data_IF_986872511929
#
_entry.id   IF_986872511929
#
_cell.length_a   1.000
_cell.length_b   1.000
_cell.length_c   1.000
_cell.angle_alpha   90.00
_cell.angle_beta   90.00
_cell.angle_gamma   90.00
#
_symmetry.space_group_name_H-M   'P 1'
#
loop_
_entity.id
_entity.type
_entity.pdbx_description
1 polymer ?
#
# COMPACT_ATOMS: atom_id res chain seq x y z
N UNK A 1 -21.97 57.49 2.85
CA UNK A 1 -21.91 55.89 2.09
C UNK A 1 -21.55 54.96 3.20
N UNK A 2 -22.26 54.02 3.48
CA UNK A 2 -22.38 53.12 4.88
C UNK A 2 -21.87 52.07 3.91
N UNK A 3 -20.61 52.10 4.58
CA UNK A 3 -19.81 51.02 4.52
C UNK A 3 -21.07 49.50 4.77
N UNK A 4 -21.56 49.18 3.59
CA UNK A 4 -22.10 47.48 4.27
C UNK A 4 -20.62 46.70 4.40
N UNK A 5 -20.55 45.95 5.69
CA UNK A 5 -19.96 45.30 5.85
C UNK A 5 -20.43 44.04 5.79
N UNK A 6 -19.86 43.36 4.36
CA UNK A 6 -20.18 41.60 4.63
C UNK A 6 -19.51 41.32 5.62
N UNK A 7 -21.10 40.68 6.05
CA UNK A 7 -20.55 39.78 7.36
C UNK A 7 -20.53 38.41 6.79
N UNK A 8 -19.18 38.41 7.27
CA UNK A 8 -18.40 36.99 7.06
C UNK A 8 -18.94 35.91 7.65
N UNK A 9 -19.38 34.80 6.67
CA UNK A 9 -20.39 33.58 7.24
C UNK A 9 -19.49 32.28 7.30
N UNK A 10 -19.55 31.42 8.22
CA UNK A 10 -18.79 29.99 8.75
C UNK A 10 -19.41 29.25 7.07
N UNK A 11 -20.40 29.47 6.28
CA UNK A 11 -20.26 28.44 4.92
C UNK A 11 -19.43 29.52 3.87
N UNK A 12 -18.99 31.12 3.82
CA UNK A 12 -18.52 31.75 2.92
C UNK A 12 -16.74 31.29 3.43
N UNK A 13 -16.51 30.94 4.72
CA UNK A 13 -15.56 30.48 5.19
C UNK A 13 -15.39 28.97 4.66
N UNK A 14 -16.67 28.29 4.80
CA UNK A 14 -15.97 26.64 4.12
C UNK A 14 -15.41 27.02 3.09
N UNK A 15 -16.69 27.63 1.81
CA UNK A 15 -16.63 27.99 0.12
C UNK A 15 -14.64 28.27 0.36
N UNK A 16 -14.30 29.56 1.34
CA UNK A 16 -13.08 30.44 0.89
C UNK A 16 -12.12 28.97 0.84
N UNK A 17 -11.84 29.00 2.26
CA UNK A 17 -10.81 27.86 2.03
C UNK A 17 -11.46 26.31 1.78
N UNK A 18 -12.31 26.34 0.71
CA UNK A 18 -12.12 25.05 0.05
C UNK A 18 -12.14 23.55 0.35
N UNK A 19 -13.05 23.57 2.08
CA UNK A 19 -12.94 22.85 2.84
C UNK A 19 -13.72 21.40 2.48
N UNK A 20 -14.75 21.39 1.60
CA UNK A 20 -15.52 20.72 1.45
C UNK A 20 -14.55 19.67 0.10
N UNK A 21 -13.51 20.03 -0.37
CA UNK A 21 -12.83 19.27 -1.27
C UNK A 21 -11.79 18.66 -0.86
N UNK A 22 -10.61 19.21 0.21
CA UNK A 22 -9.45 18.91 0.56
C UNK A 22 -9.56 17.91 2.07
N UNK A 23 -11.08 18.59 2.38
CA UNK A 23 -11.05 17.63 3.54
C UNK A 23 -12.21 16.20 4.07
N UNK A 24 -12.25 15.75 3.82
CA UNK A 24 -13.28 14.16 2.73
C UNK A 24 -14.21 14.70 4.50
N UNK A 25 -14.55 15.65 4.92
CA UNK A 25 -15.05 15.29 6.09
C UNK A 25 -14.92 15.40 7.41
N UNK A 26 -13.58 15.22 7.32
CA UNK A 26 -12.44 14.90 8.47
C UNK A 26 -12.37 16.35 9.17
N UNK A 27 -12.59 17.57 8.19
CA UNK A 27 -12.08 18.74 9.03
C UNK A 27 -13.51 19.61 8.31
N UNK A 28 -13.92 20.27 9.45
CA UNK A 28 -14.89 21.72 9.33
C UNK A 28 -14.34 22.86 10.29
N UNK A 29 -15.66 23.71 10.09
CA UNK A 29 -15.47 25.00 11.04
C UNK A 29 -16.64 25.03 12.42
N UNK A 30 -16.55 25.08 13.15
CA UNK A 30 -17.81 25.23 14.50
C UNK A 30 -18.27 26.23 14.55
N UNK A 31 -19.37 26.68 14.66
CA UNK A 31 -20.33 27.91 15.20
C UNK A 31 -18.91 29.04 15.25
N UNK A 32 -18.13 29.01 15.47
CA UNK A 32 -17.50 30.35 16.37
C UNK A 32 -16.23 30.35 15.53
N UNK A 33 -16.08 29.88 14.04
CA UNK A 33 -15.48 29.70 13.25
C UNK A 33 -14.06 29.19 13.83
N UNK A 34 -13.82 28.09 14.38
CA UNK A 34 -12.60 27.31 14.63
C UNK A 34 -12.52 26.40 13.62
N UNK A 35 -11.38 25.95 13.67
CA UNK A 35 -11.17 24.58 12.90
C UNK A 35 -11.47 23.39 13.52
N UNK A 36 -12.66 22.49 13.16
CA UNK A 36 -12.58 21.23 13.79
C UNK A 36 -11.98 19.93 13.33
N UNK A 37 -11.29 19.04 13.78
CA UNK A 37 -11.10 17.66 13.44
C UNK A 37 -12.32 16.46 13.93
N UNK A 38 -12.81 15.56 13.40
CA UNK A 38 -13.50 14.57 13.37
C UNK A 38 -13.08 13.14 13.17
N UNK A 39 -11.92 12.37 13.76
CA UNK A 39 -10.99 11.40 13.17
C UNK A 39 -11.60 10.34 12.73
N UNK A 40 -12.55 9.80 13.53
CA UNK A 40 -13.55 8.79 13.17
C UNK A 40 -15.09 9.46 12.98
N UNK A 41 -15.45 9.67 11.57
CA UNK A 41 -17.19 10.22 10.97
C UNK A 41 -17.93 9.39 11.80
N UNK A 42 -17.92 7.98 11.99
CA UNK A 42 -19.05 7.60 12.91
C UNK A 42 -19.26 8.10 14.35
N UNK A 43 -18.67 8.30 15.01
CA UNK A 43 -18.11 9.11 16.07
C UNK A 43 -18.58 10.97 16.49
N UNK A 44 -19.67 11.85 15.96
CA UNK A 44 -19.57 12.90 16.40
C UNK A 44 -18.97 13.36 17.23
N UNK A 45 -19.50 12.80 18.63
CA UNK A 45 -19.00 13.09 19.88
C UNK A 45 -17.31 13.34 19.94
N UNK A 46 -16.05 12.57 18.34
CA UNK A 46 -15.05 12.68 19.04
C UNK A 46 -14.85 13.90 17.78
N UNK A 47 -15.30 14.59 18.62
CA UNK A 47 -15.32 16.21 17.16
C UNK A 47 -13.96 17.24 18.16
N UNK A 48 -12.91 17.65 17.88
CA UNK A 48 -12.26 18.60 18.37
C UNK A 48 -11.66 19.96 17.76
N UNK A 49 -11.95 20.87 18.21
CA UNK A 49 -11.63 21.97 18.11
C UNK A 49 -9.66 22.37 17.71
N UNK A 50 -9.14 22.74 16.88
CA UNK A 50 -7.73 22.39 16.70
C UNK A 50 -7.07 23.67 17.70
N UNK A 51 -7.79 24.48 17.73
CA UNK A 51 -7.72 25.82 18.83
C UNK A 51 -7.41 25.18 20.19
N UNK A 52 -8.41 24.47 20.53
CA UNK A 52 -8.47 23.91 21.74
C UNK A 52 -7.22 22.91 22.08
N UNK A 53 -6.90 21.97 21.17
CA UNK A 53 -5.79 21.16 21.45
C UNK A 53 -4.30 22.12 20.91
N UNK A 54 -4.16 23.28 20.49
CA UNK A 54 -2.97 24.01 20.49
C UNK A 54 -2.76 24.84 21.61
N UNK A 55 -3.92 25.30 22.22
CA UNK A 55 -3.73 25.73 23.55
C UNK A 55 -3.18 24.79 25.20
N UNK A 56 -3.98 23.11 24.72
CA UNK A 56 -3.50 22.36 25.37
C UNK A 56 -2.21 22.26 25.79
N UNK A 57 -1.84 21.73 24.50
CA UNK A 57 -0.16 21.46 23.93
C UNK A 57 0.20 22.40 24.56
N UNK A 58 0.18 24.03 24.52
CA UNK A 58 1.09 25.18 24.99
C UNK A 58 0.86 25.03 26.45
N UNK A 59 -0.16 25.21 27.41
CA UNK A 59 -0.08 24.31 28.88
C UNK A 59 0.46 23.74 29.25
N UNK A 60 0.72 22.47 28.12
CA UNK A 60 1.60 21.67 28.84
C UNK A 60 3.12 21.69 28.32
N UNK A 61 3.47 23.06 28.15
CA UNK A 61 4.93 23.66 27.73
C UNK A 61 5.74 22.86 26.00
N UNK A 62 4.04 22.48 25.57
CA UNK A 62 5.24 22.35 24.06
C UNK A 62 5.19 24.01 23.54
N UNK A 63 6.06 23.47 22.54
CA UNK A 63 6.18 24.77 21.53
C UNK A 63 5.57 25.11 20.31
N UNK A 64 5.64 25.81 19.75
CA UNK A 64 4.70 26.01 18.03
C UNK A 64 5.84 26.32 17.51
N UNK A 65 5.55 25.45 16.21
CA UNK A 65 4.67 25.30 15.60
C UNK A 65 5.06 23.57 15.82
N UNK A 66 3.77 23.19 15.85
CA UNK A 66 3.30 22.05 16.52
C UNK A 66 2.84 20.72 15.31
N UNK A 67 3.19 20.02 14.83
CA UNK A 67 2.58 18.72 13.76
C UNK A 67 1.79 17.71 14.76
N UNK A 68 0.42 17.69 14.11
CA UNK A 68 -0.67 16.94 14.65
C UNK A 68 -1.01 15.79 13.88
N UNK A 69 -1.34 14.20 14.32
CA UNK A 69 -1.44 13.77 13.71
C UNK A 69 -2.24 13.03 14.11
N UNK A 70 -4.11 12.45 13.31
CA UNK A 70 -5.03 11.53 13.81
C UNK A 70 -4.93 10.84 13.00
N UNK A 71 -4.23 9.33 13.98
CA UNK A 71 -4.26 8.13 13.54
C UNK A 71 -5.37 7.21 12.84
N UNK A 72 -6.71 8.13 14.12
CA UNK A 72 -8.06 6.82 13.62
C UNK A 72 -8.73 7.25 12.19
N UNK A 73 -7.85 8.52 11.54
CA UNK A 73 -8.08 8.94 10.33
C UNK A 73 -7.46 7.96 8.98
N UNK A 74 -6.55 7.83 9.71
CA UNK A 74 -5.58 6.69 8.75
C UNK A 74 -6.52 5.24 9.00
N UNK A 75 -7.02 4.87 10.40
CA UNK A 75 -7.74 3.58 10.52
C UNK A 75 -8.73 4.27 9.49
N UNK A 76 -9.73 4.37 9.29
CA UNK A 76 -10.98 5.28 8.61
C UNK A 76 -10.86 4.98 7.35
N UNK A 77 -9.18 5.93 6.64
CA UNK A 77 -9.24 5.71 5.31
C UNK A 77 -9.02 4.20 4.79
N UNK A 78 -8.16 3.09 5.84
CA UNK A 78 -7.60 2.26 5.46
C UNK A 78 -9.01 1.19 5.27
N UNK A 79 -10.30 1.15 6.44
CA UNK A 79 -11.29 0.69 6.19
C UNK A 79 -11.93 1.48 4.99
N UNK A 80 -12.32 2.11 4.47
CA UNK A 80 -13.43 2.61 3.76
C UNK A 80 -12.54 1.98 2.30
N UNK A 81 -11.03 2.21 2.21
CA UNK A 81 -11.11 1.56 1.05
C UNK A 81 -11.64 -0.26 0.80
N UNK A 82 -11.13 -0.91 1.75
CA UNK A 82 -11.02 -2.67 2.38
C UNK A 82 -12.26 -2.25 1.65
N UNK A 83 -13.76 -1.82 2.67
CA UNK A 83 -15.02 -1.70 2.08
C UNK A 83 -15.11 -1.67 0.74
N UNK A 84 -14.55 -0.99 0.18
CA UNK A 84 -15.40 -0.47 -1.20
C UNK A 84 -15.09 -1.73 -2.06
N UNK A 85 -14.21 -2.77 -2.27
CA UNK A 85 -13.22 -3.21 -2.92
C UNK A 85 -13.98 -4.62 -2.16
N UNK A 86 -14.17 -4.92 -1.77
CA UNK A 86 -14.68 -6.51 -0.62
C UNK A 86 -16.23 -5.79 -0.63
N UNK A 87 -17.38 -4.67 -0.97
CA UNK A 87 -18.26 -4.88 -1.75
C UNK A 87 -18.62 -4.78 -2.85
N UNK A 88 -17.37 -4.43 -3.77
CA UNK A 88 -17.14 -4.38 -5.33
C UNK A 88 -16.94 -6.17 -5.59
N UNK A 89 -15.93 -6.93 -5.16
CA UNK A 89 -16.13 -8.23 -4.98
C UNK A 89 -17.54 -8.77 -4.58
N UNK A 90 -18.33 -8.61 -3.27
CA UNK A 90 -19.35 -9.20 -3.60
C UNK A 90 -20.59 -9.07 -4.75
N UNK A 91 -20.67 -7.82 -5.15
CA UNK A 91 -21.07 -7.56 -5.95
C UNK A 91 -21.50 -8.18 -7.17
N UNK A 92 -20.05 -8.49 -7.77
CA UNK A 92 -19.70 -9.24 -8.93
C UNK A 92 -19.14 -10.54 -8.81
N UNK A 93 -19.61 -10.92 -7.47
CA UNK A 93 -19.65 -12.66 -7.23
C UNK A 93 -17.77 -13.21 -7.76
N UNK A 94 -17.01 -11.90 -7.56
CA UNK A 94 -15.75 -12.65 -7.89
C UNK A 94 -15.24 -13.48 -6.97
N UNK A 95 -14.58 -14.46 -7.04
CA UNK A 95 -13.88 -15.45 -5.97
C UNK A 95 -12.49 -15.43 -5.99
N UNK A 96 -12.33 -14.14 -5.26
CA UNK A 96 -10.73 -13.57 -4.88
C UNK A 96 -11.35 -12.97 -3.29
N UNK A 97 -10.07 -12.44 -2.86
CA UNK A 97 -9.60 -11.63 -1.75
C UNK A 97 -9.08 -10.27 -2.15
N UNK A 98 -8.99 -9.10 -1.57
CA UNK A 98 -8.70 -8.00 -1.59
C UNK A 98 -7.53 -7.65 -0.60
N UNK A 99 -6.13 -7.30 -1.09
CA UNK A 99 -5.04 -7.27 0.14
C UNK A 99 -4.54 -5.91 -0.11
N UNK A 100 -5.14 -4.87 0.23
CA UNK A 100 -4.40 -3.59 0.51
C UNK A 100 -2.68 -3.40 0.68
N UNK A 101 -1.91 -3.07 0.20
CA UNK A 101 -0.71 -3.44 0.43
C UNK A 101 0.03 -1.86 0.39
N UNK A 102 0.62 -1.25 1.53
CA UNK A 102 1.07 0.23 2.14
C UNK A 102 2.93 -0.02 1.83
N UNK A 103 3.18 0.76 0.71
CA UNK A 103 4.67 0.93 0.18
C UNK A 103 4.68 2.26 1.27
N UNK A 104 5.79 1.60 2.41
CA UNK A 104 6.78 2.30 3.37
C UNK A 104 7.32 3.50 2.68
N UNK A 105 7.93 3.64 1.56
CA UNK A 105 8.56 4.30 0.79
C UNK A 105 7.73 5.94 0.74
N UNK A 106 6.54 6.08 0.80
CA UNK A 106 5.27 7.26 0.68
C UNK A 106 5.75 7.56 2.07
N UNK A 107 5.94 6.96 3.23
CA UNK A 107 5.84 7.60 4.80
C UNK A 107 6.16 6.42 5.95
N UNK A 108 7.77 6.43 5.53
CA UNK A 108 8.10 5.25 6.34
C UNK A 108 8.49 5.87 8.09
N UNK A 109 7.65 6.72 8.50
CA UNK A 109 7.98 6.71 9.91
C UNK A 109 7.16 5.60 10.49
N UNK A 110 7.83 5.28 11.95
CA UNK A 110 7.37 4.21 12.63
C UNK A 110 6.10 3.86 12.84
N UNK A 111 5.56 5.30 13.05
CA UNK A 111 4.06 5.51 14.10
C UNK A 111 3.30 5.54 13.30
N UNK A 112 3.42 5.81 11.70
CA UNK A 112 2.73 5.63 10.44
C UNK A 112 2.36 4.47 10.33
N UNK A 113 3.43 3.77 10.13
CA UNK A 113 3.24 2.06 9.53
C UNK A 113 2.44 1.59 10.42
N UNK A 114 2.96 1.58 12.14
CA UNK A 114 1.92 0.79 13.30
C UNK A 114 0.35 1.22 12.82
N UNK A 115 -0.11 2.79 12.75
CA UNK A 115 -1.25 2.80 12.51
C UNK A 115 -1.99 2.29 11.29
N UNK A 116 -1.31 1.94 10.22
CA UNK A 116 -1.80 1.59 9.18
C UNK A 116 -1.87 -0.21 9.56
N UNK A 117 -0.79 -0.40 9.92
CA UNK A 117 -0.91 -2.14 10.56
C UNK A 117 -1.87 -2.42 11.49
N UNK A 118 -2.39 -1.40 12.60
CA UNK A 118 -3.42 -2.24 13.57
C UNK A 118 -4.43 -1.65 13.24
N UNK A 119 -4.75 -1.31 11.80
CA UNK A 119 -5.98 -0.69 11.06
C UNK A 119 -6.29 -2.29 10.69
N UNK A 120 -5.58 -3.49 10.69
CA UNK A 120 -6.42 -4.59 11.03
C UNK A 120 -7.18 -5.43 11.86
N UNK A 121 -7.17 -4.79 13.09
CA UNK A 121 -8.00 -4.80 13.89
C UNK A 121 -9.72 -4.61 13.37
N UNK A 122 -9.82 -3.60 12.98
CA UNK A 122 -11.08 -2.88 12.93
C UNK A 122 -11.81 -3.69 11.83
N UNK A 123 -10.90 -4.03 10.87
CA UNK A 123 -12.49 -4.80 9.49
C UNK A 123 -12.47 -6.08 10.50
N UNK A 124 -13.31 -6.94 9.56
CA UNK A 124 -13.72 -8.13 10.00
C UNK A 124 -12.85 -9.36 9.79
N UNK A 125 -12.85 -10.24 10.56
CA UNK A 125 -11.52 -11.45 10.57
C UNK A 125 -11.43 -12.28 9.03
N UNK A 126 -12.20 -12.34 8.52
CA UNK A 126 -12.26 -12.54 7.15
C UNK A 126 -11.48 -11.45 5.84
N UNK A 127 -11.59 -10.72 5.91
CA UNK A 127 -11.83 -9.80 5.17
C UNK A 127 -9.97 -9.06 5.46
N UNK A 128 -9.24 -9.47 6.54
CA UNK A 128 -8.44 -8.94 7.15
C UNK A 128 -7.00 -8.94 5.87
N UNK A 129 -6.37 -8.48 5.33
CA UNK A 129 -5.20 -8.47 4.89
C UNK A 129 -4.79 -7.19 4.26
N UNK A 130 -4.02 -6.75 5.53
CA UNK A 130 -3.24 -5.69 5.38
C UNK A 130 -1.75 -5.89 4.82
N UNK A 131 -0.86 -5.46 3.60
CA UNK A 131 0.60 -5.92 3.40
C UNK A 131 1.32 -4.80 3.72
N UNK A 132 2.70 -4.92 3.47
CA UNK A 132 3.75 -3.93 3.80
C UNK A 132 4.37 -4.33 2.14
N UNK A 133 5.01 -3.22 1.04
CA UNK A 133 5.37 -3.35 0.52
C UNK A 133 6.81 -2.58 0.42
N UNK A 134 7.95 -3.63 0.28
CA UNK A 134 9.42 -2.87 0.36
C UNK A 134 10.05 -2.89 -0.95
N UNK A 135 10.64 -1.96 -1.32
CA UNK A 135 11.50 -1.24 -2.14
C UNK A 135 12.45 -1.39 -2.79
N UNK A 136 13.10 -1.76 -1.15
CA UNK A 136 14.88 -1.52 -1.10
C UNK A 136 15.54 -2.54 0.52
N UNK A 137 16.27 -3.08 0.28
CA UNK A 137 17.17 -3.66 1.04
C UNK A 137 16.73 -3.48 2.69
N UNK A 138 16.74 -2.23 2.90
CA UNK A 138 16.40 -1.42 4.56
C UNK A 138 15.53 -1.37 4.44
N UNK A 139 14.46 -1.14 3.68
CA UNK A 139 12.73 -1.02 4.12
C UNK A 139 13.02 -2.84 4.27
N UNK A 140 12.69 -3.46 3.36
CA UNK A 140 12.41 -5.13 3.64
C UNK A 140 12.86 -5.15 5.59
N UNK A 141 14.22 -5.11 5.91
CA UNK A 141 14.31 -4.58 7.20
C UNK A 141 13.04 -4.11 8.14
N UNK A 142 12.90 -2.91 7.29
CA UNK A 142 11.89 -2.22 8.75
C UNK A 142 10.55 -2.87 8.69
N UNK A 143 9.78 -3.69 7.38
CA UNK A 143 9.00 -4.02 7.18
C UNK A 143 8.84 -5.48 7.98
N UNK A 144 9.88 -6.16 8.16
CA UNK A 144 10.06 -7.66 9.50
C UNK A 144 10.13 -7.38 10.47
N UNK A 145 10.26 -6.01 10.89
CA UNK A 145 10.22 -5.58 11.99
C UNK A 145 9.36 -5.10 12.76
N UNK A 146 8.47 -4.56 11.46
CA UNK A 146 7.05 -3.90 11.78
C UNK A 146 5.91 -5.07 11.90
N UNK A 147 6.25 -6.54 11.00
CA UNK A 147 5.18 -7.61 10.77
C UNK A 147 5.19 -8.56 12.25
N UNK A 148 5.06 -8.23 13.67
CA UNK A 148 4.58 -8.56 14.72
C UNK A 148 3.76 -9.86 14.82
N UNK A 149 2.91 -9.97 13.52
CA UNK A 149 2.00 -11.12 13.10
C UNK A 149 2.44 -11.82 12.09
N UNK A 150 3.17 -13.28 12.25
CA UNK A 150 2.77 -14.34 10.91
C UNK A 150 1.85 -14.19 10.56
N UNK A 151 2.16 -14.45 9.15
CA UNK A 151 1.26 -14.68 7.85
C UNK A 151 0.83 -12.89 7.55
N UNK A 152 1.36 -12.04 7.49
CA UNK A 152 1.62 -10.61 7.09
C UNK A 152 1.91 -10.79 5.40
N UNK A 153 1.34 -10.34 4.53
CA UNK A 153 1.38 -9.81 3.13
C UNK A 153 3.02 -8.85 3.11
N UNK A 154 3.81 -9.88 2.54
CA UNK A 154 5.25 -8.62 2.29
C UNK A 154 5.16 -8.76 1.04
N UNK A 155 5.20 -7.58 0.31
CA UNK A 155 6.06 -7.61 -0.95
C UNK A 155 6.99 -6.64 -1.18
N UNK A 156 8.15 -7.38 -1.84
CA UNK A 156 9.40 -7.07 -2.10
C UNK A 156 9.45 -6.93 -3.61
N UNK A 157 9.49 -5.28 -3.79
CA UNK A 157 9.85 -4.71 -4.80
C UNK A 157 11.04 -4.17 -5.00
N UNK A 158 11.48 -3.66 -6.65
CA UNK A 158 12.75 -2.97 -6.43
C UNK A 158 14.10 -4.14 -6.78
N UNK A 159 15.05 -3.36 -7.07
CA UNK A 159 16.62 -4.10 -7.65
C UNK A 159 16.81 -5.32 -6.68
N UNK A 160 17.26 -6.02 -6.43
CA UNK A 160 17.47 -7.36 -5.85
C UNK A 160 18.89 -7.59 -5.68
N UNK A 161 19.76 -7.23 -4.72
CA UNK A 161 20.74 -7.96 -4.78
C UNK A 161 21.07 -9.67 -3.71
N UNK A 162 21.63 -10.17 -3.60
CA UNK A 162 21.51 -12.05 -2.81
C UNK A 162 21.24 -11.39 -1.29
N UNK A 163 21.68 -10.19 -0.58
CA UNK A 163 21.05 -10.01 0.89
C UNK A 163 19.98 -9.62 0.90
N UNK A 164 19.42 -9.00 -0.28
CA UNK A 164 17.60 -8.89 -0.23
C UNK A 164 17.22 -9.48 -0.48
N UNK A 165 17.52 -10.47 -1.30
CA UNK A 165 16.95 -11.85 -1.64
C UNK A 165 16.84 -13.04 -0.03
N UNK A 166 18.21 -12.94 0.19
CA UNK A 166 18.20 -13.86 1.53
C UNK A 166 17.04 -13.57 2.41
N UNK A 167 17.01 -11.83 3.20
CA UNK A 167 16.32 -11.23 3.46
C UNK A 167 14.83 -12.05 3.95
N UNK A 168 14.45 -11.85 2.27
CA UNK A 168 13.16 -11.81 1.70
C UNK A 168 12.77 -13.42 1.85
N UNK A 169 13.26 -14.61 1.70
CA UNK A 169 13.49 -15.91 1.61
C UNK A 169 13.13 -16.25 3.42
N UNK A 170 14.08 -15.29 4.45
CA UNK A 170 13.90 -15.83 5.72
C UNK A 170 12.63 -15.37 5.89
N UNK A 171 12.34 -13.87 5.75
CA UNK A 171 10.76 -13.78 6.00
C UNK A 171 9.69 -15.01 5.68
N UNK A 172 9.90 -15.72 4.69
CA UNK A 172 8.80 -16.65 4.13
C UNK A 172 9.17 -17.72 5.52
N UNK A 173 10.15 -17.84 5.88
CA UNK A 173 10.50 -19.18 6.94
C UNK A 173 9.58 -18.75 8.35
N UNK A 174 9.88 -17.45 8.60
CA UNK A 174 9.27 -16.94 9.81
C UNK A 174 7.68 -16.69 9.70
N UNK A 175 7.02 -17.21 8.61
CA UNK A 175 5.64 -17.58 8.79
C UNK A 175 4.85 -16.59 7.80
N UNK A 176 5.83 -15.53 7.47
CA UNK A 176 4.69 -14.23 6.27
C UNK A 176 4.77 -14.76 4.66
N UNK A 177 3.47 -13.87 4.17
CA UNK A 177 3.39 -14.40 3.03
C UNK A 177 4.07 -13.43 2.17
N UNK A 178 5.34 -13.92 1.44
CA UNK A 178 6.44 -12.95 0.57
C UNK A 178 6.53 -13.18 -0.78
N UNK A 179 5.98 -11.99 -1.15
CA UNK A 179 5.90 -11.99 -2.45
C UNK A 179 7.46 -11.19 -3.07
N UNK A 180 8.24 -11.69 -3.98
CA UNK A 180 9.63 -11.70 -4.29
C UNK A 180 9.58 -11.49 -5.74
N UNK A 181 9.25 -9.69 -5.86
CA UNK A 181 8.73 -9.77 -7.47
C UNK A 181 10.11 -9.20 -8.33
N UNK A 182 10.29 -10.20 -9.42
CA UNK A 182 11.20 -9.98 -10.50
C UNK A 182 10.75 -8.52 -11.39
N UNK A 183 12.04 -7.68 -11.39
CA UNK A 183 12.36 -6.39 -11.96
C UNK A 183 13.02 -6.87 -13.06
N UNK A 184 14.07 -7.88 -13.01
CA UNK A 184 15.43 -8.23 -14.12
C UNK A 184 15.15 -9.88 -14.07
N UNK A 185 15.78 -10.52 -15.33
CA UNK A 185 16.02 -11.75 -15.27
C UNK A 185 17.34 -12.65 -14.52
N UNK A 186 18.25 -11.30 -14.06
CA UNK A 186 19.39 -11.55 -13.36
C UNK A 186 18.64 -12.28 -11.66
N UNK A 187 17.87 -11.52 -11.43
CA UNK A 187 17.17 -11.35 -9.94
C UNK A 187 16.30 -13.11 -9.89
N UNK A 188 15.76 -13.45 -10.99
CA UNK A 188 15.22 -14.48 -11.54
C UNK A 188 16.34 -15.73 -10.89
N UNK A 189 18.03 -15.92 -11.56
CA UNK A 189 18.72 -16.90 -11.41
C UNK A 189 19.52 -16.64 -10.23
N UNK A 190 19.50 -15.47 -9.23
CA UNK A 190 19.81 -15.22 -8.55
C UNK A 190 19.06 -16.01 -7.05
N UNK A 191 17.65 -15.56 -7.12
CA UNK A 191 16.48 -16.23 -6.25
C UNK A 191 16.39 -17.50 -6.49
N UNK A 192 16.80 -18.34 -7.49
CA UNK A 192 16.86 -19.73 -7.58
C UNK A 192 17.92 -20.37 -7.05
N UNK A 193 18.87 -19.87 -7.29
CA UNK A 193 20.14 -20.05 -6.47
C UNK A 193 20.34 -20.13 -4.72
N UNK A 194 20.08 -19.32 -4.42
CA UNK A 194 19.50 -18.62 -2.71
C UNK A 194 18.49 -19.85 -2.00
N UNK A 195 17.35 -19.79 -2.93
CA UNK A 195 16.15 -21.01 -2.86
C UNK A 195 16.74 -21.93 -2.76
N UNK A 196 17.21 -22.71 -3.08
CA UNK A 196 17.94 -24.00 -3.68
C UNK A 196 18.99 -23.97 -2.11
N UNK A 197 19.71 -23.24 -1.91
CA UNK A 197 20.91 -23.15 -0.99
C UNK A 197 20.11 -23.05 0.24
N UNK A 198 19.26 -22.80 0.48
CA UNK A 198 17.97 -22.68 1.52
C UNK A 198 17.05 -23.74 1.89
N UNK A 199 17.13 -23.78 0.96
CA UNK A 199 15.57 -25.05 0.68
C UNK A 199 14.33 -24.61 0.93
N UNK A 200 14.12 -23.16 0.64
CA UNK A 200 13.04 -22.53 0.62
C UNK A 200 12.32 -22.36 -0.39
N UNK A 201 10.94 -22.19 -0.44
CA UNK A 201 10.25 -22.33 -1.54
C UNK A 201 9.67 -20.96 -1.86
N UNK A 202 10.49 -20.14 -2.59
CA UNK A 202 9.67 -18.62 -3.00
C UNK A 202 8.42 -18.68 -3.96
N UNK A 203 7.61 -17.88 -2.77
CA UNK A 203 6.39 -17.20 -4.15
C UNK A 203 7.18 -15.97 -4.54
N UNK A 204 6.63 -16.08 -6.21
CA UNK A 204 7.41 -15.16 -7.13
C UNK A 204 6.48 -14.35 -7.84
N UNK A 205 7.04 -13.37 -7.79
CA UNK A 205 5.53 -11.97 -8.45
C UNK A 205 6.44 -11.82 -9.88
N UNK A 206 6.26 -10.59 -10.88
CA UNK A 206 6.41 -10.26 -12.08
C UNK A 206 6.28 -8.99 -12.03
N UNK A 207 6.72 -8.33 -12.31
CA UNK A 207 6.35 -6.74 -13.08
C UNK A 207 6.60 -7.07 -14.15
N UNK A 208 5.27 -6.89 -14.89
CA UNK A 208 5.20 -6.71 -16.18
C UNK A 208 5.09 -5.24 -16.77
N UNK A 209 6.20 -5.06 -18.21
CA UNK A 209 5.70 -3.69 -18.81
C UNK A 209 5.20 -3.56 -19.44
N UNK A 210 4.28 -2.45 -19.58
CA UNK A 210 3.13 -2.35 -20.37
C UNK A 210 3.66 -1.78 -21.67
N UNK A 211 3.00 -1.86 -22.99
CA UNK A 211 3.54 -1.81 -24.17
C UNK A 211 2.40 -0.29 -24.13
N UNK A 212 1.51 0.01 -23.33
CA UNK A 212 0.14 1.19 -23.45
C UNK A 212 1.19 2.07 -22.89
N UNK A 213 1.43 3.29 -23.63
CA UNK A 213 1.81 4.69 -22.92
C UNK A 213 0.29 5.38 -22.44
N UNK A 214 0.59 5.01 -20.90
CA UNK A 214 -0.02 6.55 -19.97
C UNK A 214 -0.39 7.97 -20.61
N UNK A 215 -1.63 8.01 -20.44
CA UNK A 215 -1.83 9.81 -20.37
C UNK A 215 -1.33 10.88 -19.07
N UNK A 216 -0.43 10.12 -18.65
CA UNK A 216 -0.51 10.93 -17.25
C UNK A 216 1.29 11.66 -17.62
N UNK A 217 1.59 12.47 -16.68
CA UNK A 217 2.90 13.13 -16.05
C UNK A 217 3.91 12.04 -16.29
N UNK A 218 3.67 10.46 -16.01
CA UNK A 218 4.28 9.58 -15.95
C UNK A 218 4.63 8.93 -16.72
N UNK A 219 4.53 9.62 -18.45
CA UNK A 219 4.89 8.68 -19.69
C UNK A 219 6.11 8.07 -20.17
N UNK A 220 6.93 8.30 -18.80
CA UNK A 220 8.03 7.58 -19.11
C UNK A 220 8.27 6.31 -18.56
N UNK A 221 7.57 6.17 -17.73
CA UNK A 221 7.30 5.18 -16.65
C UNK A 221 7.32 3.71 -17.38
N UNK A 222 6.04 3.88 -19.21
CA UNK A 222 5.80 3.00 -19.65
C UNK A 222 6.23 3.09 -20.94
N UNK A 223 5.70 1.96 -21.70
CA UNK A 223 6.11 1.26 -22.69
C UNK A 223 7.70 1.01 -23.39
N UNK A 224 8.13 0.81 -24.14
CA UNK A 224 9.31 0.51 -24.66
C UNK A 224 10.79 0.77 -23.99
N UNK A 225 10.93 1.64 -23.47
CA UNK A 225 11.41 2.74 -22.86
C UNK A 225 11.78 3.12 -21.71
N UNK A 226 10.25 2.08 -20.67
CA UNK A 226 10.30 2.34 -19.08
C UNK A 226 11.55 1.53 -18.35
N UNK A 227 12.54 2.13 -17.68
CA UNK A 227 13.18 1.69 -16.70
C UNK A 227 12.61 0.28 -16.19
N UNK A 228 11.48 0.13 -15.83
CA UNK A 228 11.09 -0.96 -14.61
C UNK A 228 10.10 -1.81 -15.34
N UNK A 229 10.42 -3.26 -14.49
CA UNK A 229 9.44 -4.47 -15.16
C UNK A 229 10.26 -5.28 -16.36
N UNK A 230 9.46 -6.29 -16.68
CA UNK A 230 9.91 -7.24 -17.62
C UNK A 230 9.05 -7.28 -18.89
N UNK A 231 9.85 -6.76 -20.62
CA UNK A 231 8.91 -7.29 -21.22
C UNK A 231 8.33 -8.91 -21.74
N UNK A 232 7.56 -8.90 -22.70
CA UNK A 232 6.77 -9.57 -22.85
C UNK A 232 7.29 -10.70 -23.14
N UNK A 233 8.49 -10.99 -23.74
CA UNK A 233 9.55 -11.99 -24.45
C UNK A 233 10.64 -12.41 -23.03
N UNK A 234 10.53 -11.10 -22.31
CA UNK A 234 11.92 -11.86 -20.73
C UNK A 234 10.55 -12.53 -20.02
N UNK A 235 9.25 -12.12 -20.23
CA UNK A 235 8.48 -12.66 -19.54
C UNK A 235 8.46 -14.76 -19.74
N UNK A 236 8.11 -14.46 -20.89
CA UNK A 236 8.04 -15.62 -21.96
C UNK A 236 9.24 -16.90 -21.44
N UNK A 237 10.49 -15.89 -21.06
CA UNK A 237 11.79 -16.57 -21.06
C UNK A 237 12.11 -16.97 -19.67
N UNK A 238 11.65 -15.94 -18.53
CA UNK A 238 11.28 -16.17 -17.08
C UNK A 238 10.51 -17.76 -17.05
N UNK A 239 9.11 -17.44 -17.43
CA UNK A 239 8.31 -18.84 -17.18
C UNK A 239 9.10 -20.07 -17.75
N UNK A 240 9.55 -20.39 -19.12
CA UNK A 240 10.66 -21.22 -19.21
C UNK A 240 11.66 -21.88 -18.72
N UNK A 241 12.20 -20.78 -18.01
CA UNK A 241 13.27 -21.44 -16.58
C UNK A 241 12.97 -21.66 -15.66
N UNK A 242 11.82 -21.19 -15.03
CA UNK A 242 11.00 -21.82 -14.26
C UNK A 242 10.37 -23.72 -14.69
N UNK A 243 10.12 -23.67 -15.75
CA UNK A 243 9.31 -24.77 -16.35
C UNK A 243 10.79 -26.17 -16.16
N UNK A 244 12.01 -25.36 -16.76
CA UNK A 244 13.27 -26.00 -16.71
C UNK A 244 13.55 -26.86 -15.68
N UNK A 245 13.19 -25.14 -14.86
CA UNK A 245 14.00 -25.92 -13.05
C UNK A 245 13.08 -26.98 -12.46
N UNK A 246 11.79 -26.86 -12.54
CA UNK A 246 11.13 -28.07 -11.93
C UNK A 246 11.34 -29.36 -12.62
N UNK A 247 11.42 -29.22 -13.99
CA UNK A 247 11.54 -30.62 -14.78
C UNK A 247 13.02 -31.27 -14.06
N UNK A 248 14.53 -30.22 -14.01
CA UNK A 248 15.54 -30.74 -13.56
C UNK A 248 15.04 -31.29 -12.01
N UNK A 249 14.15 -31.06 -11.01
CA UNK A 249 14.01 -30.64 -9.77
C UNK A 249 12.90 -31.73 -8.73
N UNK A 250 12.87 -33.05 -9.66
CA UNK A 250 11.69 -34.31 -8.97
C UNK A 250 11.53 -33.97 -7.86
N UNK A 251 11.36 -33.29 -6.95
CA UNK A 251 11.57 -33.41 -5.48
C UNK A 251 11.08 -32.13 -4.95
N UNK A 252 11.26 -30.80 -5.41
CA UNK A 252 10.79 -29.96 -4.87
C UNK A 252 9.40 -29.21 -5.63
N UNK A 253 8.34 -29.14 -4.49
CA UNK A 253 7.51 -28.38 -4.75
C UNK A 253 7.52 -27.20 -5.77
N UNK A 254 6.38 -27.49 -6.87
CA UNK A 254 6.62 -26.01 -7.79
C UNK A 254 7.10 -24.57 -7.12
N UNK A 255 7.42 -23.97 -7.56
CA UNK A 255 7.32 -22.69 -7.26
C UNK A 255 5.57 -21.98 -7.52
N UNK A 256 5.39 -21.52 -6.68
CA UNK A 256 4.17 -20.98 -7.15
C UNK A 256 4.34 -19.43 -8.21
N UNK A 257 4.03 -19.27 -8.96
CA UNK A 257 4.22 -18.37 -9.56
C UNK A 257 3.02 -17.00 -9.72
N UNK A 258 3.04 -15.76 -9.29
CA UNK A 258 2.07 -14.93 -9.27
C UNK A 258 2.67 -13.81 -9.98
N UNK A 259 1.65 -13.80 -11.29
CA UNK A 259 1.66 -12.62 -12.01
C UNK A 259 1.52 -11.13 -11.56
N UNK A 260 2.00 -10.52 -10.87
CA UNK A 260 1.69 -9.18 -10.38
C UNK A 260 1.63 -8.01 -11.32
N UNK A 261 0.48 -7.88 -12.06
CA UNK A 261 0.55 -6.75 -13.16
C UNK A 261 -1.19 -6.08 -12.95
N UNK A 262 -1.17 -4.78 -13.60
CA UNK A 262 -1.99 -4.32 -14.25
C UNK A 262 -2.60 -4.49 -15.54
N UNK A 263 -3.18 -5.96 -15.64
CA UNK A 263 -4.33 -6.12 -17.00
C UNK A 263 -5.76 -6.79 -16.38
N UNK A 264 -6.59 -5.92 -16.74
CA UNK A 264 -8.00 -6.13 -16.48
C UNK A 264 -8.81 -7.39 -17.84
N UNK A 265 -8.06 -8.14 -18.36
CA UNK A 265 -8.76 -8.70 -19.47
C UNK A 265 -8.51 -10.55 -19.47
N UNK A 266 -8.94 -11.30 -18.79
CA UNK A 266 -9.39 -12.75 -19.13
C UNK A 266 -9.54 -13.67 -18.12
N UNK A 267 -10.59 -13.75 -17.68
CA UNK A 267 -11.54 -14.79 -16.56
C UNK A 267 -11.47 -16.01 -16.33
N UNK A 268 -10.77 -16.54 -17.76
CA UNK A 268 -10.59 -18.26 -17.46
C UNK A 268 -9.00 -18.74 -17.55
N UNK A 269 -8.64 -18.82 -16.47
CA UNK A 269 -7.25 -20.04 -16.33
C UNK A 269 -6.01 -19.82 -15.09
N UNK A 270 -6.20 -18.75 -14.70
CA UNK A 270 -4.69 -17.87 -13.87
C UNK A 270 -5.29 -18.08 -12.73
N UNK A 271 -4.67 -18.30 -11.58
CA UNK A 271 -4.90 -17.84 -10.38
C UNK A 271 -3.94 -16.07 -10.27
N UNK A 272 -4.88 -15.13 -10.94
CA UNK A 272 -3.90 -14.06 -11.01
C UNK A 272 -4.68 -13.30 -9.38
N UNK A 273 -3.61 -13.14 -8.60
CA UNK A 273 -3.51 -12.07 -7.63
C UNK A 273 -3.17 -10.96 -8.16
N UNK A 274 -4.16 -10.18 -8.51
CA UNK A 274 -3.56 -8.58 -8.95
C UNK A 274 -3.64 -7.96 -8.06
N UNK A 275 -2.72 -7.59 -7.36
CA UNK A 275 -2.12 -6.59 -6.21
C UNK A 275 -2.44 -5.50 -7.63
N UNK A 276 -3.31 -4.58 -7.13
CA UNK A 276 -3.56 -3.43 -8.00
C UNK A 276 -2.70 -2.63 -7.38
N UNK A 277 -1.97 -1.96 -8.55
CA UNK A 277 -1.02 -0.89 -8.66
C UNK A 277 -1.05 -0.27 -7.72
N UNK A 278 -0.59 -0.27 -6.47
CA UNK A 278 -0.22 0.69 -5.19
C UNK A 278 -1.57 2.26 -5.98
N UNK A 279 -2.47 1.87 -5.12
CA UNK A 279 -3.37 2.73 -4.81
C UNK A 279 -2.22 3.75 -3.79
N UNK A 280 -1.75 4.88 -4.72
CA UNK A 280 -0.65 5.63 -4.22
C UNK A 280 -1.38 6.97 -3.50
N UNK A 281 -2.20 6.59 -2.01
CA UNK A 281 -2.60 7.57 -1.01
C UNK A 281 -1.58 8.65 -0.98
N UNK A 282 -1.44 9.57 -1.91
CA UNK A 282 -0.95 10.98 -1.61
C UNK A 282 -1.59 11.51 -0.46
N UNK A 283 -1.65 11.54 0.67
CA UNK A 283 -2.37 12.30 1.39
C UNK A 283 -1.19 13.46 1.64
N UNK A 284 -1.81 14.57 0.78
CA UNK A 284 -0.98 15.90 0.71
C UNK A 284 -1.52 16.69 2.35
#
# INVERSE_FOLDING_TARGET
>A
MTVQTNDWSIEQARSFYNLPYWSDGYFDLNNDGELTVSPDKSRAELTFSLSSVCKELQSRGFQMPALLRFGDIVHNRVNSLCQAFNQAISELEYNGKYTVCYPIKVNQQRRVVEEIVKSQASISKEAKQIGLEAGSKPELMAVLAMSENTNSTIVCNGYKDREYIRAALIGSELGHKVYIVIEKLSELHLLLEEAEGMGIKPTIGVRARLASKGESKWQTSGGDHSKFGLSASQILRLVETLQEHQQLKCRISSPALKIIGLDLADPGAWEFTVLPTIAMFMLS
#
